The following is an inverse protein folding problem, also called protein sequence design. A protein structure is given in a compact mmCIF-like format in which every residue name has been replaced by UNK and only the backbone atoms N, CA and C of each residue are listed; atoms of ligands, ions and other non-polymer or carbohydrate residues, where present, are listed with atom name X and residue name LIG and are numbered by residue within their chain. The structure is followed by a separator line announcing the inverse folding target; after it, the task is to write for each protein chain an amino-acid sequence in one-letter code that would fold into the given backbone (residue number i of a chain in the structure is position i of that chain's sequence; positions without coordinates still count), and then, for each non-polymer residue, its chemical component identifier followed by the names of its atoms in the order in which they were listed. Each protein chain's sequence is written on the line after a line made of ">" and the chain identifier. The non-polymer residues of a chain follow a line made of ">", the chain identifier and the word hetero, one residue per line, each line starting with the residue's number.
data_IF_313820138192
#
_entry.id   IF_313820138192
#
_cell.length_a   1.000
_cell.length_b   1.000
_cell.length_c   1.000
_cell.angle_alpha   90.00
_cell.angle_beta   90.00
_cell.angle_gamma   90.00
#
_symmetry.space_group_name_H-M   'P 1'
#
loop_
_entity.id
_entity.type
_entity.pdbx_description
1 polymer ?
#
# COMPACT_ATOMS: atom_id res chain seq x y z
N UNK A 1 -7.26 11.13 -23.10
CA UNK A 1 -6.28 10.43 -22.12
C UNK A 1 -7.13 10.08 -20.94
N UNK A 2 -6.55 8.60 -20.75
CA UNK A 2 -7.19 7.69 -19.53
C UNK A 2 -6.78 8.43 -18.28
N UNK A 3 -7.90 8.93 -17.63
CA UNK A 3 -7.48 9.84 -15.93
C UNK A 3 -8.80 8.66 -15.20
N UNK A 4 -8.10 7.76 -14.02
CA UNK A 4 -8.59 7.62 -13.33
C UNK A 4 -8.19 7.34 -11.89
N UNK A 5 -8.71 8.24 -11.09
CA UNK A 5 -8.75 8.14 -9.69
C UNK A 5 -8.58 6.59 -8.80
N UNK A 6 -9.66 5.65 -9.41
CA UNK A 6 -9.45 4.79 -8.86
C UNK A 6 -8.72 3.68 -9.09
N UNK A 7 -7.55 3.84 -10.50
CA UNK A 7 -6.90 3.23 -11.13
C UNK A 7 -5.45 3.43 -10.80
N UNK A 8 -5.31 4.96 -10.15
CA UNK A 8 -4.02 5.13 -9.86
C UNK A 8 -4.05 5.33 -7.76
N UNK A 9 -4.90 5.23 -7.13
CA UNK A 9 -5.01 4.41 -5.94
C UNK A 9 -5.33 3.92 -5.45
N UNK A 10 -5.21 2.22 -6.48
CA UNK A 10 -4.61 0.95 -6.88
C UNK A 10 -3.53 0.68 -6.42
N UNK A 11 -2.37 1.40 -6.57
CA UNK A 11 -1.53 1.28 -6.53
C UNK A 11 -1.03 1.07 -4.43
N UNK A 12 -1.60 1.60 -3.96
CA UNK A 12 -1.88 2.07 -2.65
C UNK A 12 -1.71 0.38 -1.90
N UNK A 13 -0.28 0.26 -0.73
CA UNK A 13 -0.37 -0.89 -0.65
C UNK A 13 -0.31 -1.94 -1.42
N UNK A 14 0.52 -1.94 -2.40
CA UNK A 14 1.13 -2.92 -3.57
C UNK A 14 2.65 -3.08 -3.73
N UNK A 15 3.07 -4.35 -3.91
CA UNK A 15 4.61 -4.07 -3.78
C UNK A 15 5.51 -3.51 -5.28
N UNK A 16 6.18 -2.75 -4.75
CA UNK A 16 6.95 -2.06 -5.87
C UNK A 16 7.14 -2.91 -6.79
N UNK A 17 7.15 -2.29 -7.74
CA UNK A 17 7.37 -3.00 -9.23
C UNK A 17 8.71 -2.73 -10.25
N UNK A 18 8.72 -1.36 -9.47
CA UNK A 18 10.48 -0.93 -10.20
C UNK A 18 11.25 -1.24 -9.88
N UNK A 19 11.19 -2.21 -8.45
CA UNK A 19 12.58 -2.90 -8.04
C UNK A 19 14.20 -2.57 -8.57
N UNK A 20 14.62 -1.07 -8.26
CA UNK A 20 15.81 -0.69 -9.08
C UNK A 20 16.74 -1.63 -8.61
N UNK A 21 17.63 -1.70 -9.13
CA UNK A 21 18.72 -2.48 -9.00
C UNK A 21 19.75 -1.68 -8.21
N UNK A 22 20.56 -1.71 -6.73
CA UNK A 22 20.95 -0.81 -5.94
C UNK A 22 19.86 0.39 -5.44
N UNK A 23 19.06 0.34 -5.47
CA UNK A 23 18.11 1.07 -4.53
C UNK A 23 16.92 0.05 -3.50
N UNK A 24 17.36 0.51 -1.87
CA UNK A 24 16.49 0.26 -1.58
C UNK A 24 15.18 -0.36 -1.16
N UNK A 25 14.13 -1.20 -1.56
CA UNK A 25 12.63 -0.35 -1.66
C UNK A 25 11.85 -0.51 -0.39
N UNK A 26 11.33 1.06 -0.27
CA UNK A 26 10.78 1.60 0.91
C UNK A 26 9.34 0.82 1.55
N UNK A 27 9.23 -0.50 1.13
CA UNK A 27 8.16 -1.40 1.03
C UNK A 27 7.08 -0.73 1.04
N UNK A 28 5.51 -1.96 0.81
CA UNK A 28 4.37 -1.20 0.00
C UNK A 28 3.44 -0.35 0.00
N UNK A 29 3.96 0.21 1.79
CA UNK A 29 2.96 1.11 2.54
C UNK A 29 3.29 2.25 2.26
N UNK A 30 4.57 2.99 1.37
CA UNK A 30 5.05 3.81 0.49
C UNK A 30 4.59 4.00 -0.97
N UNK A 31 4.10 2.75 -1.61
CA UNK A 31 4.02 2.54 -2.80
C UNK A 31 2.70 3.60 -3.81
N UNK A 32 2.89 4.43 -4.50
CA UNK A 32 2.12 5.01 -5.57
C UNK A 32 1.97 5.12 -6.97
N UNK A 33 1.40 5.40 -7.49
CA UNK A 33 1.32 5.09 -8.90
C UNK A 33 2.13 6.34 -9.69
N UNK A 34 2.91 6.10 -10.27
CA UNK A 34 4.39 6.68 -10.78
C UNK A 34 3.99 7.08 -11.82
N UNK A 35 3.76 8.19 -13.12
CA UNK A 35 3.77 8.57 -14.31
C UNK A 35 4.79 8.19 -15.33
N UNK A 36 5.20 7.33 -15.98
CA UNK A 36 5.90 7.02 -17.21
C UNK A 36 5.53 7.87 -18.48
N UNK A 37 7.23 8.77 -18.70
CA UNK A 37 6.63 9.70 -19.61
C UNK A 37 6.12 8.66 -21.08
N UNK A 38 5.09 9.15 -21.20
CA UNK A 38 4.11 9.13 -22.54
C UNK A 38 4.15 10.23 -23.45
N UNK A 39 3.79 9.46 -24.95
CA UNK A 39 3.55 10.67 -26.08
C UNK A 39 2.27 11.93 -25.68
N UNK A 40 1.77 12.12 -24.38
CA UNK A 40 0.88 13.07 -24.13
C UNK A 40 1.42 13.48 -22.62
N UNK A 41 2.72 13.82 -22.41
CA UNK A 41 3.39 13.94 -21.68
C UNK A 41 3.89 15.84 -21.69
N UNK A 42 3.21 16.37 -21.13
CA UNK A 42 3.66 17.84 -21.95
C UNK A 42 3.71 18.76 -20.49
N UNK A 43 3.73 20.00 -20.60
CA UNK A 43 4.08 21.30 -19.79
C UNK A 43 2.68 21.35 -18.74
N UNK A 44 2.49 21.02 -17.83
CA UNK A 44 1.12 20.92 -16.93
C UNK A 44 0.23 19.72 -17.30
N UNK A 45 0.70 19.21 -18.00
CA UNK A 45 -0.17 17.77 -18.12
C UNK A 45 0.54 16.37 -17.94
N UNK A 46 0.00 15.51 -16.98
CA UNK A 46 0.17 14.55 -16.45
C UNK A 46 -0.01 13.18 -17.97
N UNK A 47 0.89 12.31 -17.77
CA UNK A 47 0.85 11.04 -18.78
C UNK A 47 -0.93 10.42 -18.46
N UNK A 48 -0.92 9.51 -19.53
CA UNK A 48 -2.02 8.78 -19.08
C UNK A 48 -1.85 8.11 -17.90
N UNK A 49 -3.20 7.77 -17.31
CA UNK A 49 -2.78 6.77 -16.31
C UNK A 49 -2.69 5.26 -15.80
N UNK A 50 -2.87 5.03 -17.65
CA UNK A 50 -2.40 3.65 -18.06
C UNK A 50 -1.06 3.74 -18.11
N UNK A 51 -0.19 4.28 -18.65
CA UNK A 51 1.31 4.81 -18.53
C UNK A 51 1.85 4.97 -17.03
N UNK A 52 1.47 3.88 -16.47
CA UNK A 52 1.55 4.42 -14.35
C UNK A 52 2.34 2.87 -14.29
N UNK A 53 3.09 2.92 -13.45
CA UNK A 53 4.32 1.78 -12.37
C UNK A 53 3.76 2.12 -11.12
N UNK A 54 3.83 1.07 -10.33
CA UNK A 54 3.46 1.32 -8.91
C UNK A 54 4.86 1.09 -8.25
N UNK A 55 5.19 2.37 -7.81
CA UNK A 55 7.02 2.67 -7.34
C UNK A 55 6.42 3.08 -6.15
N UNK A 56 7.81 2.49 -4.66
CA UNK A 56 7.44 2.90 -3.70
C UNK A 56 8.21 4.48 -3.65
N UNK A 57 8.75 5.06 -2.11
CA UNK A 57 9.12 6.22 -2.33
C UNK A 57 10.47 6.48 -2.62
N UNK A 58 11.64 5.09 -2.52
CA UNK A 58 12.79 5.17 -2.68
C UNK A 58 12.88 5.50 -4.47
N UNK A 59 12.33 4.30 -5.15
CA UNK A 59 12.30 4.00 -6.04
C UNK A 59 11.56 4.73 -7.15
N UNK A 60 10.90 5.42 -6.41
CA UNK A 60 10.35 6.58 -7.41
C UNK A 60 10.81 8.09 -7.33
N UNK A 61 11.59 8.15 -6.37
CA UNK A 61 12.10 9.63 -6.32
C UNK A 61 13.34 8.99 -7.36
N UNK A 62 14.31 7.83 -7.39
CA UNK A 62 15.04 7.61 -8.57
C UNK A 62 14.65 7.16 -10.00
N UNK A 63 13.34 6.87 -10.11
CA UNK A 63 12.70 7.00 -11.16
C UNK A 63 12.23 8.85 -12.22
N UNK A 64 12.01 9.29 -11.04
CA UNK A 64 12.09 10.44 -11.62
C UNK A 64 13.10 11.77 -11.81
N UNK A 65 14.21 11.00 -11.38
CA UNK A 65 15.11 11.72 -11.83
C UNK A 65 15.98 12.53 -10.22
N UNK A 66 15.26 11.97 -9.59
CA UNK A 66 15.44 12.93 -7.95
C UNK A 66 16.44 12.22 -7.58
N UNK A 67 17.79 13.02 -7.09
CA UNK A 67 18.64 12.93 -5.93
C UNK A 67 19.99 12.08 -6.76
N UNK A 68 21.11 11.40 -6.23
CA UNK A 68 22.45 11.09 -6.85
C UNK A 68 22.43 9.99 -7.32
N UNK A 69 21.38 9.09 -7.27
CA UNK A 69 21.08 7.64 -8.28
C UNK A 69 20.57 8.33 -9.43
N UNK A 70 20.89 7.96 -10.69
CA UNK A 70 21.38 8.17 -12.00
C UNK A 70 20.97 7.21 -12.54
N UNK A 71 19.59 6.63 -13.48
CA UNK A 71 19.70 5.94 -14.25
C UNK A 71 20.01 6.22 -15.76
N UNK A 72 21.00 5.04 -16.44
CA UNK A 72 21.14 5.33 -17.94
C UNK A 72 19.96 5.18 -18.54
N UNK A 73 19.48 5.69 -19.55
CA UNK A 73 18.32 5.41 -20.57
C UNK A 73 17.84 4.25 -20.65
N UNK A 74 18.98 3.08 -20.92
CA UNK A 74 18.22 2.13 -21.53
C UNK A 74 17.58 0.97 -19.95
N UNK A 75 18.35 1.38 -18.67
CA UNK A 75 17.95 1.02 -16.93
C UNK A 75 16.61 1.32 -17.18
N UNK A 76 15.99 2.91 -17.46
CA UNK A 76 15.03 3.56 -16.95
C UNK A 76 13.86 2.60 -17.88
N UNK A 77 14.02 2.66 -19.17
CA UNK A 77 13.54 1.77 -20.47
C UNK A 77 13.13 0.64 -20.00
N UNK A 78 13.99 -0.22 -19.15
CA UNK A 78 13.63 -1.52 -18.27
C UNK A 78 13.42 -1.46 -17.50
N UNK A 79 13.13 -1.07 -16.70
CA UNK A 79 12.28 -0.53 -14.98
C UNK A 79 10.84 0.06 -15.51
N UNK A 80 10.65 0.98 -16.73
CA UNK A 80 9.39 1.67 -17.15
C UNK A 80 8.51 0.45 -17.78
N UNK A 81 9.11 -0.48 -18.62
CA UNK A 81 8.54 -1.73 -19.33
C UNK A 81 8.22 -2.78 -18.51
N UNK A 82 9.25 -3.22 -17.40
CA UNK A 82 8.44 -4.22 -16.81
C UNK A 82 7.57 -3.98 -15.68
N UNK A 83 8.13 -2.24 -15.04
CA UNK A 83 6.90 -2.24 -14.21
C UNK A 83 5.61 -2.12 -14.73
N UNK A 84 5.16 -1.12 -15.80
CA UNK A 84 3.94 -0.97 -16.61
C UNK A 84 3.23 -2.30 -16.90
N UNK A 85 3.75 -3.78 -16.99
CA UNK A 85 3.47 -4.87 -17.19
C UNK A 85 3.00 -5.27 -16.22
N UNK A 86 3.86 -5.34 -15.35
CA UNK A 86 3.14 -5.77 -13.89
C UNK A 86 1.97 -5.01 -13.51
N UNK A 87 2.39 -3.62 -13.05
CA UNK A 87 1.12 -2.79 -12.80
C UNK A 87 -0.25 -3.20 -13.17
N UNK A 88 -0.18 -3.10 -15.02
CA UNK A 88 -1.18 -3.40 -15.62
C UNK A 88 -1.85 -5.12 -15.29
N UNK A 89 -1.15 -6.27 -15.39
CA UNK A 89 -1.24 -7.29 -14.71
C UNK A 89 -1.86 -7.16 -13.52
N UNK A 90 -1.79 -7.09 -12.00
CA UNK A 90 -2.25 -6.42 -11.00
C UNK A 90 -3.75 -5.60 -11.63
N UNK A 91 -3.50 -5.16 -12.28
CA UNK A 91 -5.04 -4.36 -12.36
C UNK A 91 -5.93 -5.25 -12.85
N UNK A 92 -5.66 -6.02 -13.96
CA UNK A 92 -6.23 -7.15 -14.56
C UNK A 92 -7.12 -8.04 -13.46
N UNK A 93 -5.91 -8.38 -12.34
CA UNK A 93 -6.30 -9.45 -11.40
C UNK A 93 -7.03 -8.89 -10.40
N UNK A 94 -7.27 -7.37 -9.98
CA UNK A 94 -8.31 -6.82 -9.46
C UNK A 94 -9.16 -6.38 -9.85
N UNK A 95 -9.59 -6.36 -11.41
CA UNK A 95 -10.80 -6.47 -11.86
C UNK A 95 -10.43 -4.81 -12.12
N UNK A 96 -9.58 -4.07 -12.64
CA UNK A 96 -9.26 -2.68 -12.33
C UNK A 96 -9.22 -2.15 -13.79
N UNK A 97 -9.06 -3.34 -14.89
CA UNK A 97 -8.26 -3.38 -16.34
C UNK A 97 -9.19 -4.39 -16.65
N UNK A 98 -9.79 -4.36 -17.93
CA UNK A 98 -10.13 -5.42 -18.69
C UNK A 98 -9.68 -5.42 -19.97
N UNK A 99 -9.54 -6.84 -20.73
CA UNK A 99 -9.26 -6.76 -22.23
C UNK A 99 -10.62 -7.56 -22.58
N UNK A 100 -11.19 -7.08 -23.92
CA UNK A 100 -12.83 -7.28 -24.13
C UNK A 100 -12.12 -8.84 -24.92
N UNK A 101 -13.33 -9.23 -24.35
CA UNK A 101 -12.89 -11.22 -24.73
C UNK A 101 -12.28 -12.29 -23.68
N UNK A 102 -11.52 -11.42 -23.05
CA UNK A 102 -10.67 -11.87 -21.17
C UNK A 102 -11.57 -11.62 -20.29
N UNK A 103 -12.45 -12.43 -19.80
CA UNK A 103 -13.32 -12.38 -18.33
C UNK A 103 -12.12 -12.63 -17.16
N UNK A 104 -11.56 -11.64 -16.70
CA UNK A 104 -10.76 -12.17 -15.58
C UNK A 104 -11.92 -11.92 -14.73
N UNK A 105 -11.68 -13.61 -13.61
CA UNK A 105 -12.12 -14.23 -12.87
C UNK A 105 -13.56 -13.24 -11.95
N UNK A 106 -14.58 -12.54 -12.38
CA UNK A 106 -15.06 -11.12 -11.79
C UNK A 106 -14.56 -11.10 -9.96
N UNK A 107 -13.98 -10.28 -9.34
CA UNK A 107 -13.37 -10.34 -8.85
C UNK A 107 -14.47 -10.26 -7.83
N UNK A 108 -14.65 -11.11 -6.52
CA UNK A 108 -15.67 -11.39 -5.50
C UNK A 108 -15.53 -9.56 -5.09
N UNK A 109 -16.73 -9.27 -5.31
CA UNK A 109 -17.05 -8.59 -4.20
C UNK A 109 -17.27 -8.93 -2.79
N UNK A 110 -16.14 -7.54 -2.16
CA UNK A 110 -15.90 -8.07 -0.93
C UNK A 110 -17.27 -7.48 -0.47
N UNK A 111 -17.89 -8.57 0.63
CA UNK A 111 -19.18 -8.41 1.33
C UNK A 111 -18.81 -6.79 1.64
N UNK A 112 -19.58 -5.73 2.30
CA UNK A 112 -19.49 -4.76 3.00
C UNK A 112 -19.58 -5.48 4.33
N UNK A 113 -18.23 -5.13 4.96
CA UNK A 113 -17.98 -5.02 6.19
C UNK A 113 -19.35 -4.80 7.02
N UNK A 114 -19.60 -5.65 7.63
CA UNK A 114 -20.97 -5.70 9.02
C UNK A 114 -20.60 -4.34 9.75
N UNK A 115 -21.56 -3.81 9.62
CA UNK A 115 -21.56 -1.96 10.13
C UNK A 115 -21.11 -2.47 11.71
N UNK A 116 -20.22 -2.18 12.12
CA UNK A 116 -19.71 -1.93 13.40
C UNK A 116 -20.74 -1.02 13.91
N UNK A 117 -21.59 -1.97 15.03
CA UNK A 117 -22.72 -1.41 15.84
C UNK A 117 -21.94 -0.47 16.59
N UNK A 118 -21.98 0.79 16.84
CA UNK A 118 -21.93 1.63 18.29
C UNK A 118 -22.18 0.44 19.40
N UNK A 119 -21.60 -0.52 19.87
CA UNK A 119 -21.41 -0.57 21.29
C UNK A 119 -21.28 0.34 22.61
N UNK A 120 -22.32 0.22 22.85
CA UNK A 120 -22.28 0.73 24.67
C UNK A 120 -21.11 1.01 24.70
N UNK A 121 -20.15 2.36 25.11
CA UNK A 121 -18.66 2.71 25.84
C UNK A 121 -18.52 1.63 26.51
N UNK A 122 -17.77 1.44 26.62
CA UNK A 122 -17.25 0.16 27.36
C UNK A 122 -16.90 0.69 29.02
N UNK A 123 -17.27 0.18 30.17
CA UNK A 123 -17.69 0.90 31.22
C UNK A 123 -16.54 0.90 32.46
N UNK A 124 -15.49 1.71 32.65
CA UNK A 124 -14.75 1.44 32.94
C UNK A 124 -15.13 0.48 34.56
N UNK A 125 -14.34 -0.75 34.85
CA UNK A 125 -14.61 -1.09 35.97
C UNK A 125 -13.69 0.05 36.93
N UNK A 126 -13.86 0.36 38.40
CA UNK A 126 -13.51 1.05 38.74
C UNK A 126 -12.18 -0.13 39.71
N UNK A 127 -10.84 0.64 39.54
CA UNK A 127 -9.91 -0.09 39.98
C UNK A 127 -10.46 -0.28 41.59
N UNK A 128 -10.49 -1.40 41.95
CA UNK A 128 -10.55 -2.12 43.15
C UNK A 128 -9.31 -1.56 44.11
N UNK A 129 -9.59 0.00 44.67
CA UNK A 129 -8.25 0.42 45.24
C UNK A 129 -8.58 -0.67 47.02
N UNK A 130 -8.38 -2.13 46.62
CA UNK A 130 -8.15 -2.62 48.23
C UNK A 130 -6.93 -2.20 48.69
N UNK A 131 -6.81 -1.24 49.41
CA UNK A 131 -5.91 -0.78 50.66
C UNK A 131 -4.14 -0.87 50.91
N UNK A 132 -3.57 -1.24 49.35
CA UNK A 132 -2.28 -0.84 49.29
C UNK A 132 -1.31 0.40 49.80
N UNK A 133 -0.91 1.03 51.07
CA UNK A 133 -0.42 1.41 51.46
C UNK A 133 1.09 1.76 50.75
N UNK A 134 0.96 2.90 50.05
CA UNK A 134 2.03 3.36 49.39
C UNK A 134 3.70 3.10 50.09
N UNK A 135 4.54 2.25 49.14
CA UNK A 135 5.53 2.11 50.01
C UNK A 135 5.45 0.00 50.04
N UNK A 136 4.45 -0.30 50.43
CA UNK A 136 4.67 -2.07 50.71
C UNK A 136 4.64 -2.71 49.48
N UNK A 137 5.82 -3.91 49.62
CA UNK A 137 6.15 -4.46 48.80
C UNK A 137 4.98 -5.51 47.78
N UNK A 138 4.86 -5.68 46.53
CA UNK A 138 3.76 -6.60 46.08
C UNK A 138 3.90 -7.90 47.08
N UNK A 139 2.67 -8.48 47.84
CA UNK A 139 2.68 -10.01 48.15
C UNK A 139 2.01 -10.82 47.67
N UNK A 140 2.11 -11.33 46.32
CA UNK A 140 0.59 -12.68 45.26
C UNK A 140 0.10 -12.84 46.39
N UNK A 141 -1.28 -13.30 46.59
CA UNK A 141 -2.08 -13.81 47.13
C UNK A 141 -2.02 -15.37 46.31
N UNK A 142 -1.24 -16.30 47.37
CA UNK A 142 -1.02 -17.64 47.11
C UNK A 142 -2.37 -18.60 48.26
N UNK A 143 -3.25 -19.21 47.03
CA UNK A 143 -4.26 -19.39 47.48
C UNK A 143 -3.54 -21.32 47.48
N UNK A 144 -4.14 -21.53 48.90
CA UNK A 144 -3.34 -22.60 49.24
C UNK A 144 -4.40 -23.67 48.87
N UNK A 145 -3.73 -24.80 47.74
CA UNK A 145 -3.95 -25.95 47.49
C UNK A 145 -4.51 -26.06 48.49
N UNK A 146 -5.01 -27.04 49.03
CA UNK A 146 -5.08 -28.28 49.53
C UNK A 146 -5.34 -29.47 49.07
N UNK A 147 -4.72 -30.68 50.19
CA UNK A 147 -4.57 -32.08 49.20
C UNK A 147 -5.43 -33.08 49.25
#
# INVERSE_FOLDING_TARGET
>A
MIHSKKYTDAARGQPCTLRIAGVTCAGPETTVSCHVRDRFKGMGCKASDLSTVDGCFNCHKVFDGQGDFVLSQEDWLFYALRGLQETQANRVARGLLFVTGFDPEKPKKRKSGKKVRSGKPIQSRPFQNKGRKLGQPYQPSVKQIND
#
